data_IF_598526876518
#
_entry.id   IF_598526876518
#
_cell.length_a   1.000
_cell.length_b   1.000
_cell.length_c   1.000
_cell.angle_alpha   90.00
_cell.angle_beta   90.00
_cell.angle_gamma   90.00
#
_symmetry.space_group_name_H-M   'P 1'
#
loop_
_entity.id
_entity.type
_entity.pdbx_description
1 polymer ?
#
# COMPACT_ATOMS: atom_id res chain seq x y z
N UNK A 1 14.90 6.38 12.31
CA UNK A 1 14.57 5.82 10.90
C UNK A 1 14.06 7.30 10.17
N UNK A 2 14.11 7.12 8.71
CA UNK A 2 14.08 8.35 7.96
C UNK A 2 13.16 8.11 6.99
N UNK A 3 12.19 9.38 6.83
CA UNK A 3 10.95 9.39 5.89
C UNK A 3 11.03 10.33 5.00
N UNK A 4 12.38 10.67 5.01
CA UNK A 4 12.60 11.77 4.03
C UNK A 4 13.73 11.31 2.70
N UNK A 5 13.01 11.18 1.48
CA UNK A 5 13.82 10.51 0.62
C UNK A 5 15.47 11.71 0.30
N UNK A 6 14.76 12.82 0.06
CA UNK A 6 15.68 13.45 -0.45
C UNK A 6 16.81 13.83 0.94
N UNK A 7 16.11 13.65 1.82
CA UNK A 7 17.18 13.34 3.40
C UNK A 7 18.67 12.38 3.08
N UNK A 8 17.67 11.11 2.55
CA UNK A 8 18.51 10.08 2.58
C UNK A 8 19.23 10.18 1.52
N UNK A 9 19.22 10.58 -0.27
CA UNK A 9 20.05 10.65 -1.18
C UNK A 9 20.97 11.64 -0.65
N UNK A 10 20.76 12.75 -0.05
CA UNK A 10 21.90 13.50 0.59
C UNK A 10 22.90 13.05 1.33
N UNK A 11 22.46 12.16 2.17
CA UNK A 11 23.71 11.51 3.20
C UNK A 11 24.81 10.53 2.27
N UNK A 12 24.01 10.20 1.60
CA UNK A 12 25.01 9.10 0.50
C UNK A 12 24.97 9.74 -1.10
N UNK A 13 25.83 10.60 -1.16
CA UNK A 13 25.83 11.73 -2.55
C UNK A 13 27.16 11.02 -3.39
N UNK A 14 27.99 10.25 -2.71
CA UNK A 14 28.72 9.54 -3.29
C UNK A 14 28.62 7.73 -3.88
N UNK A 15 27.46 7.22 -3.48
CA UNK A 15 27.17 5.83 -3.55
C UNK A 15 26.70 6.16 -5.45
N UNK A 16 27.26 4.80 -5.74
CA UNK A 16 27.27 4.22 -6.75
C UNK A 16 26.86 2.90 -6.82
N UNK A 17 26.38 2.55 -7.87
CA UNK A 17 26.12 1.21 -8.62
C UNK A 17 26.39 0.95 -9.82
N UNK A 18 26.99 -0.31 -10.47
CA UNK A 18 27.03 -0.42 -11.93
C UNK A 18 26.79 -1.81 -12.44
N UNK A 19 26.13 -2.12 -12.90
CA UNK A 19 26.24 -3.37 -14.03
C UNK A 19 27.02 -3.98 -14.61
N UNK A 20 27.87 -5.23 -14.03
CA UNK A 20 28.98 -5.83 -14.69
C UNK A 20 28.88 -7.62 -15.09
N UNK A 21 28.53 -7.08 -16.74
CA UNK A 21 28.54 -8.55 -17.06
C UNK A 21 29.78 -9.68 -16.75
N UNK A 22 29.22 -10.79 -16.32
CA UNK A 22 30.16 -11.83 -16.32
C UNK A 22 29.88 -12.96 -17.17
N UNK A 23 30.96 -14.24 -17.09
CA UNK A 23 30.59 -15.39 -18.06
C UNK A 23 29.23 -16.27 -17.45
N UNK A 24 28.91 -15.98 -16.38
CA UNK A 24 27.86 -16.89 -15.53
C UNK A 24 26.74 -15.71 -15.41
N UNK A 25 26.70 -14.54 -15.75
CA UNK A 25 25.70 -13.95 -15.31
C UNK A 25 25.66 -12.25 -14.95
N UNK A 26 25.06 -11.85 -14.45
CA UNK A 26 25.55 -10.41 -13.90
C UNK A 26 25.69 -10.09 -12.96
N UNK A 27 26.64 -9.29 -12.32
CA UNK A 27 27.45 -8.69 -11.06
C UNK A 27 27.00 -7.34 -10.96
N UNK A 28 26.55 -6.63 -9.48
CA UNK A 28 26.54 -5.91 -8.96
C UNK A 28 27.27 -5.28 -8.36
N UNK A 29 28.36 -4.41 -8.76
CA UNK A 29 29.50 -3.23 -8.16
C UNK A 29 28.86 -2.32 -7.39
N UNK A 30 28.95 -2.25 -6.13
CA UNK A 30 28.36 -1.46 -4.85
C UNK A 30 30.02 -0.55 -4.52
N UNK A 31 29.56 0.86 -4.50
CA UNK A 31 30.82 1.96 -4.14
C UNK A 31 29.54 2.56 -2.98
N UNK A 32 30.55 2.81 -1.76
CA UNK A 32 30.19 3.88 -1.25
C UNK A 32 28.57 3.59 -0.29
N UNK A 33 28.51 1.66 -0.23
CA UNK A 33 27.46 1.66 0.19
C UNK A 33 26.43 1.62 1.57
N UNK A 34 25.46 1.91 1.84
CA UNK A 34 25.85 2.73 3.45
C UNK A 34 25.86 1.09 4.36
N UNK A 35 26.82 1.25 5.42
CA UNK A 35 27.29 0.48 6.03
C UNK A 35 26.34 -0.51 7.18
N UNK A 36 25.09 0.00 6.79
CA UNK A 36 23.92 -0.18 7.63
C UNK A 36 23.26 -2.46 6.92
N UNK A 37 23.90 -2.02 5.67
CA UNK A 37 23.34 -2.84 4.72
C UNK A 37 24.44 -3.82 4.64
N UNK A 38 25.30 -3.91 5.96
CA UNK A 38 26.13 -4.82 6.01
C UNK A 38 26.32 -5.15 7.66
N UNK A 39 26.20 -6.92 7.62
CA UNK A 39 27.03 -7.62 8.51
C UNK A 39 28.38 -8.22 8.44
N UNK A 40 29.35 -7.96 9.25
CA UNK A 40 30.59 -8.54 9.35
C UNK A 40 31.38 -8.01 8.02
N UNK A 41 31.26 -7.14 7.19
CA UNK A 41 31.63 -6.90 5.84
C UNK A 41 30.61 -7.67 4.82
N UNK A 42 29.79 -8.32 5.16
CA UNK A 42 29.25 -9.52 4.08
C UNK A 42 27.86 -8.55 4.06
N UNK A 43 27.51 -8.03 2.98
CA UNK A 43 26.12 -7.93 2.31
C UNK A 43 25.46 -8.71 2.73
N UNK A 44 23.74 -8.08 3.23
CA UNK A 44 22.82 -9.50 4.25
C UNK A 44 22.12 -9.44 3.16
N UNK A 45 21.63 -11.22 2.99
CA UNK A 45 21.42 -11.75 2.07
C UNK A 45 20.22 -10.99 1.47
N UNK A 46 19.12 -10.65 2.24
CA UNK A 46 17.67 -10.19 1.83
C UNK A 46 17.93 -8.99 0.86
N UNK A 47 18.86 -8.06 1.38
CA UNK A 47 19.20 -6.71 0.53
C UNK A 47 19.80 -6.88 -0.70
N UNK A 48 20.77 -7.90 -0.98
CA UNK A 48 21.41 -8.72 -1.99
C UNK A 48 19.89 -9.06 -3.09
N UNK A 49 18.82 -9.84 -2.52
CA UNK A 49 18.15 -10.13 -3.50
C UNK A 49 17.54 -9.09 -3.99
N UNK A 50 17.18 -7.88 -2.50
CA UNK A 50 16.17 -7.20 -3.52
C UNK A 50 16.99 -6.21 -4.28
N UNK A 51 18.30 -5.99 -4.27
CA UNK A 51 18.60 -5.14 -5.57
C UNK A 51 18.62 -6.32 -6.85
N UNK A 52 18.69 -7.23 -6.77
CA UNK A 52 18.47 -7.77 -8.03
C UNK A 52 17.27 -8.18 -8.64
N UNK A 53 16.42 -7.69 -7.65
CA UNK A 53 14.77 -7.00 -7.82
C UNK A 53 14.30 -6.24 -8.50
N UNK A 54 15.35 -4.94 -8.10
CA UNK A 54 15.31 -3.45 -8.66
C UNK A 54 15.30 -3.75 -10.11
N UNK A 55 16.68 -4.16 -10.40
CA UNK A 55 17.43 -4.76 -11.88
C UNK A 55 16.39 -5.40 -12.90
N UNK A 56 15.91 -6.33 -11.98
CA UNK A 56 14.75 -6.67 -12.77
C UNK A 56 13.57 -6.25 -13.04
N UNK A 57 12.79 -5.88 -12.06
CA UNK A 57 12.10 -5.14 -12.60
C UNK A 57 11.85 -3.11 -13.44
N UNK A 58 13.10 -2.78 -13.00
CA UNK A 58 13.66 -1.77 -14.08
C UNK A 58 13.32 -1.94 -15.33
N UNK A 59 14.00 -2.82 -15.50
CA UNK A 59 14.37 -3.48 -16.83
C UNK A 59 13.07 -3.94 -17.73
N UNK A 60 12.40 -4.39 -16.91
CA UNK A 60 11.54 -5.37 -17.26
C UNK A 60 10.32 -4.43 -17.76
N UNK A 61 9.80 -3.29 -16.92
CA UNK A 61 8.55 -2.14 -17.00
C UNK A 61 9.11 -1.55 -17.84
N UNK A 62 10.18 -0.66 -17.80
CA UNK A 62 11.29 -0.05 -18.89
C UNK A 62 10.72 -0.53 -20.54
N UNK A 63 11.28 -1.94 -20.38
CA UNK A 63 11.09 -2.39 -22.29
C UNK A 63 10.03 -3.42 -22.67
N UNK A 64 9.51 -3.70 -21.53
CA UNK A 64 8.05 -4.97 -21.90
C UNK A 64 6.83 -3.84 -21.72
N UNK A 65 7.04 -3.13 -20.64
CA UNK A 65 5.65 -2.36 -20.34
C UNK A 65 5.17 -0.67 -20.82
N UNK A 66 6.20 0.05 -20.57
CA UNK A 66 6.13 1.25 -20.84
C UNK A 66 6.57 1.79 -22.37
N UNK A 67 7.88 1.02 -22.62
CA UNK A 67 8.73 0.78 -24.11
C UNK A 67 7.58 0.24 -25.04
N UNK A 68 6.72 -0.46 -24.93
CA UNK A 68 6.06 -1.68 -25.55
C UNK A 68 4.94 -1.03 -26.24
N UNK A 69 4.87 -1.69 -27.13
CA UNK A 69 3.20 -1.55 -28.46
C UNK A 69 2.41 -2.37 -28.01
N UNK A 70 2.64 -3.25 -26.66
CA UNK A 70 1.98 -4.50 -26.45
C UNK A 70 0.74 -3.85 -25.52
N UNK A 71 0.86 -2.56 -24.50
CA UNK A 71 -0.12 -1.83 -23.87
C UNK A 71 -0.38 -0.68 -23.96
N UNK A 72 -1.03 -0.31 -24.48
CA UNK A 72 -1.81 1.17 -24.31
C UNK A 72 -2.28 1.42 -23.08
N UNK A 73 -1.28 2.38 -21.68
CA UNK A 73 -1.46 2.61 -20.91
C UNK A 73 -2.82 3.86 -20.84
N UNK A 74 -3.24 3.86 -21.61
CA UNK A 74 -4.83 4.83 -21.49
C UNK A 74 -6.03 3.68 -21.48
N UNK A 75 -6.23 2.76 -21.66
CA UNK A 75 -6.80 1.85 -21.89
C UNK A 75 -7.17 0.53 -20.39
N UNK A 76 -7.90 0.87 -19.62
CA UNK A 76 -8.01 -0.07 -18.45
C UNK A 76 -7.51 -1.36 -18.87
N UNK A 77 -7.91 -2.32 -19.77
CA UNK A 77 -7.76 -3.60 -19.52
C UNK A 77 -6.27 -3.67 -20.13
N UNK A 78 -5.81 -3.08 -20.70
CA UNK A 78 -4.33 -2.83 -20.59
C UNK A 78 -3.21 -2.52 -19.79
N UNK A 79 -3.93 -1.39 -18.69
CA UNK A 79 -3.38 -1.34 -17.47
C UNK A 79 -3.24 -2.66 -16.54
N UNK A 80 -4.41 -3.46 -16.43
CA UNK A 80 -4.52 -4.53 -15.61
C UNK A 80 -3.73 -5.69 -16.05
N UNK A 81 -3.84 -5.52 -17.33
CA UNK A 81 -3.00 -6.59 -18.17
C UNK A 81 -0.89 -6.34 -17.95
N UNK A 82 -1.01 -5.16 -18.22
CA UNK A 82 0.41 -5.16 -17.40
C UNK A 82 0.78 -5.48 -15.74
N UNK A 83 0.25 -5.27 -15.19
CA UNK A 83 0.14 -5.10 -13.37
C UNK A 83 -0.13 -6.58 -13.76
N UNK A 84 -0.66 -7.28 -14.31
CA UNK A 84 -0.35 -8.96 -14.11
C UNK A 84 0.86 -9.53 -14.39
N UNK A 85 1.40 -9.04 -16.19
CA UNK A 85 2.98 -9.23 -16.41
C UNK A 85 4.05 -8.61 -16.06
N UNK A 86 3.68 -7.74 -14.88
CA UNK A 86 4.60 -7.36 -14.08
C UNK A 86 4.98 -8.82 -13.01
N UNK A 87 3.38 -8.42 -12.44
CA UNK A 87 3.46 -9.89 -11.21
C UNK A 87 3.84 -10.92 -11.48
N UNK A 88 3.54 -11.50 -12.35
CA UNK A 88 4.03 -12.58 -13.84
C UNK A 88 5.63 -12.79 -13.66
N UNK A 89 6.48 -11.72 -14.24
CA UNK A 89 7.59 -11.52 -14.44
C UNK A 89 8.13 -11.81 -13.24
N UNK A 90 7.64 -11.32 -12.22
CA UNK A 90 8.83 -11.27 -10.66
C UNK A 90 8.04 -12.59 -9.67
N UNK A 91 7.56 -13.65 -10.28
CA UNK A 91 7.50 -14.95 -10.15
C UNK A 91 6.37 -14.83 -8.65
N UNK A 92 5.92 -13.85 -8.10
CA UNK A 92 4.78 -13.91 -7.41
C UNK A 92 3.37 -14.66 -7.56
N UNK A 93 2.89 -15.37 -8.56
CA UNK A 93 2.10 -16.14 -8.80
C UNK A 93 2.76 -17.79 -9.04
N UNK A 94 2.14 -18.17 -7.87
CA UNK A 94 1.92 -19.72 -7.20
C UNK A 94 0.71 -20.53 -7.57
N UNK A 95 0.75 -21.13 -9.25
CA UNK A 95 -0.31 -21.66 -9.38
C UNK A 95 -0.94 -23.47 -8.56
N UNK A 96 -2.43 -22.73 -8.70
CA UNK A 96 -3.11 -23.99 -7.72
C UNK A 96 -2.81 -23.92 -6.15
N UNK A 97 -2.04 -22.54 -5.45
CA UNK A 97 -1.77 -22.24 -4.62
C UNK A 97 -3.58 -21.68 -3.94
N UNK A 98 -4.26 -22.15 -3.16
CA UNK A 98 -5.41 -22.05 -2.37
C UNK A 98 -5.28 -20.47 -2.08
N UNK A 99 -6.15 -19.73 -1.95
CA UNK A 99 -6.18 -18.25 -1.48
C UNK A 99 -5.50 -18.49 0.12
N UNK A 100 -4.31 -17.48 0.28
CA UNK A 100 -3.73 -17.40 1.58
C UNK A 100 -3.40 -16.02 1.83
N UNK A 101 -3.36 -15.39 0.53
CA UNK A 101 -2.19 -13.87 1.18
C UNK A 101 -3.09 -12.96 1.37
N UNK A 102 -2.56 -12.11 2.33
CA UNK A 102 -3.42 -11.10 3.34
C UNK A 102 -2.78 -9.98 2.81
N UNK A 103 -3.21 -8.71 2.79
CA UNK A 103 -2.17 -7.68 2.55
C UNK A 103 -2.44 -6.76 3.60
N UNK A 104 -1.65 -6.10 4.57
CA UNK A 104 -1.48 -5.59 5.53
C UNK A 104 -1.24 -3.75 5.18
N UNK A 105 -2.15 -3.11 5.71
CA UNK A 105 -1.53 -1.85 5.51
C UNK A 105 -1.87 -0.94 6.88
N UNK A 106 -0.93 -0.13 6.61
CA UNK A 106 -1.28 1.06 7.61
C UNK A 106 0.06 1.87 7.89
N UNK A 107 0.46 2.65 8.87
CA UNK A 107 0.91 4.10 9.07
C UNK A 107 2.67 2.77 8.88
N UNK A 108 3.34 4.06 8.40
CA UNK A 108 4.59 3.84 8.65
C UNK A 108 5.45 4.77 9.52
N UNK A 109 4.87 5.42 10.32
CA UNK A 109 4.77 6.15 11.82
C UNK A 109 3.77 5.56 12.84
N UNK A 110 3.96 4.41 13.63
CA UNK A 110 2.98 4.03 14.29
C UNK A 110 3.49 4.39 15.78
N UNK A 111 2.83 4.04 17.48
CA UNK A 111 3.46 4.24 18.16
C UNK A 111 3.57 2.68 18.83
N UNK A 112 4.69 2.29 19.75
CA UNK A 112 4.94 0.88 20.27
C UNK A 112 3.82 -0.01 20.64
N UNK A 113 2.95 0.54 21.33
CA UNK A 113 1.46 -0.82 21.06
C UNK A 113 1.17 -0.94 20.01
N UNK A 114 0.69 -0.21 18.79
CA UNK A 114 0.12 -0.27 17.48
C UNK A 114 1.19 -1.16 17.38
N UNK A 115 2.42 -0.75 17.14
CA UNK A 115 3.88 -1.70 16.56
C UNK A 115 3.53 -2.94 16.91
N UNK A 116 3.75 -3.62 18.02
CA UNK A 116 3.20 -5.00 18.88
C UNK A 116 1.95 -5.63 18.57
N UNK A 117 0.76 -4.98 18.90
CA UNK A 117 -0.38 -5.23 17.73
C UNK A 117 -0.21 -5.44 16.44
N UNK A 118 0.50 -4.94 15.97
CA UNK A 118 0.67 -5.49 14.13
C UNK A 118 1.59 -6.76 14.16
N UNK A 119 2.77 -6.88 15.23
CA UNK A 119 2.92 -8.06 15.02
C UNK A 119 2.28 -9.89 16.03
N UNK A 120 1.45 -9.11 16.41
CA UNK A 120 0.77 -9.92 17.17
C UNK A 120 -0.44 -10.49 16.10
N UNK A 121 -0.82 -9.73 15.49
CA UNK A 121 -2.34 -10.15 14.21
C UNK A 121 -1.28 -10.49 13.20
N UNK A 122 -0.11 -10.28 12.59
CA UNK A 122 0.41 -10.90 12.10
C UNK A 122 1.08 -13.06 12.43
N UNK A 123 1.74 -12.56 13.80
CA UNK A 123 1.98 -14.15 14.45
C UNK A 123 0.37 -15.08 14.50
N UNK A 124 -0.70 -14.22 14.59
CA UNK A 124 -2.26 -15.04 14.60
C UNK A 124 -2.25 -15.10 12.96
N UNK A 125 -1.55 -14.66 11.93
CA UNK A 125 -2.02 -14.82 10.35
C UNK A 125 -0.98 -16.12 10.47
N UNK A 126 0.09 -15.94 10.73
CA UNK A 126 1.46 -16.98 10.43
C UNK A 126 0.38 -18.61 11.21
N UNK A 127 0.22 -18.49 12.30
CA UNK A 127 -0.37 -19.67 13.03
C UNK A 127 -1.71 -20.86 12.22
N UNK A 128 -1.99 -19.42 11.21
CA UNK A 128 -3.03 -20.39 10.14
C UNK A 128 -2.36 -20.20 8.97
N UNK A 129 -0.92 -20.51 8.78
CA UNK A 129 -0.75 -20.38 7.31
C UNK A 129 -1.02 -19.57 6.42
N UNK A 130 -1.35 -18.07 6.54
CA UNK A 130 -1.70 -16.86 5.87
C UNK A 130 -0.34 -16.35 5.74
N UNK A 131 -0.29 -16.03 4.08
CA UNK A 131 1.28 -15.13 3.28
C UNK A 131 0.89 -13.79 4.15
N UNK A 132 1.69 -13.02 4.19
CA UNK A 132 1.72 -11.04 3.98
C UNK A 132 2.00 -10.67 2.84
N UNK A 133 1.35 -9.81 2.53
CA UNK A 133 1.87 -8.47 1.68
C UNK A 133 1.86 -7.26 1.95
N UNK A 134 2.51 -6.60 1.75
CA UNK A 134 2.28 -5.04 2.42
C UNK A 134 2.89 -4.09 1.94
N UNK A 135 3.32 -2.45 1.88
CA UNK A 135 4.18 -1.48 1.21
C UNK A 135 5.27 -1.82 1.77
N UNK A 136 6.32 -2.63 1.64
CA UNK A 136 7.72 -2.82 2.52
C UNK A 136 8.58 -1.86 3.60
N UNK A 137 7.22 -0.82 3.76
CA UNK A 137 8.14 0.37 4.45
C UNK A 137 8.23 -0.12 6.55
N UNK A 138 8.13 0.98 7.31
CA UNK A 138 8.41 0.80 8.72
C UNK A 138 7.44 0.71 9.02
N UNK A 139 7.44 0.43 10.57
CA UNK A 139 5.68 0.62 11.28
C UNK A 139 4.84 -0.82 10.79
N UNK A 140 3.96 -0.57 10.37
CA UNK A 140 2.29 -1.37 9.99
C UNK A 140 3.20 -2.60 8.92
N UNK A 141 3.75 -2.05 8.29
CA UNK A 141 4.39 -2.45 6.69
C UNK A 141 5.16 -3.49 7.39
N UNK A 142 6.17 -3.58 8.38
CA UNK A 142 6.98 -4.57 9.16
C UNK A 142 6.71 -5.47 9.60
N UNK A 143 5.76 -4.88 10.68
CA UNK A 143 5.72 -5.77 12.30
C UNK A 143 4.41 -6.88 12.15
N UNK A 144 4.01 -6.44 10.47
CA UNK A 144 2.79 -8.54 10.30
C UNK A 144 3.92 -9.70 10.06
N UNK A 145 4.83 -9.06 9.03
CA UNK A 145 6.05 -10.34 8.69
C UNK A 145 7.19 -10.65 10.10
N UNK A 146 7.27 -9.87 11.11
CA UNK A 146 7.83 -10.36 12.09
C UNK A 146 6.80 -11.04 12.81
N UNK A 147 5.79 -11.04 13.18
CA UNK A 147 4.91 -12.08 13.76
C UNK A 147 4.75 -13.37 12.81
N UNK A 148 4.42 -13.16 12.02
CA UNK A 148 3.87 -14.20 11.11
C UNK A 148 5.37 -15.13 11.01
N UNK A 149 6.34 -14.52 10.80
CA UNK A 149 7.77 -15.50 10.56
C UNK A 149 7.90 -16.59 11.47
N UNK A 150 7.10 -16.45 13.29
CA UNK A 150 7.39 -17.00 14.49
C UNK A 150 5.80 -17.74 14.31
N UNK A 151 4.71 -17.45 13.81
CA UNK A 151 3.66 -18.45 13.48
C UNK A 151 4.09 -19.81 12.38
N UNK A 152 4.37 -19.36 11.32
CA UNK A 152 4.98 -20.14 10.24
C UNK A 152 6.26 -21.11 10.46
N UNK A 153 7.45 -20.58 11.69
CA UNK A 153 7.85 -21.47 12.01
C UNK A 153 7.80 -22.59 12.96
N UNK A 154 6.70 -22.19 13.88
CA UNK A 154 5.47 -22.62 14.72
C UNK A 154 4.80 -23.81 13.95
N UNK A 155 4.24 -23.40 13.14
CA UNK A 155 3.40 -24.48 11.80
C UNK A 155 4.32 -25.19 11.68
N UNK A 156 5.79 -24.95 11.07
CA UNK A 156 6.15 -25.98 10.13
C UNK A 156 6.23 -25.79 8.70
N UNK A 157 5.21 -24.60 8.46
CA UNK A 157 4.80 -24.22 7.10
C UNK A 157 5.71 -23.68 6.17
N UNK A 158 6.91 -23.66 6.57
CA UNK A 158 8.31 -22.78 5.71
C UNK A 158 8.28 -21.48 5.80
N UNK A 159 9.17 -21.04 4.86
CA UNK A 159 9.36 -19.52 5.54
C UNK A 159 8.28 -18.42 4.88
N UNK A 160 6.86 -19.08 4.95
CA UNK A 160 6.05 -18.01 4.21
C UNK A 160 6.74 -16.79 3.35
N UNK A 161 5.52 -16.39 2.43
CA UNK A 161 5.69 -15.63 1.53
C UNK A 161 5.13 -13.98 2.24
N UNK A 162 6.13 -13.17 1.89
CA UNK A 162 6.39 -12.22 2.80
C UNK A 162 6.42 -10.48 1.26
N UNK A 163 5.66 -10.90 0.64
CA UNK A 163 5.34 -9.98 -0.74
C UNK A 163 5.09 -8.43 0.00
N UNK A 164 6.61 -7.83 -0.94
CA UNK A 164 6.39 -6.11 -1.02
C UNK A 164 6.15 -5.61 -2.10
N UNK A 165 5.12 -4.51 -1.86
CA UNK A 165 4.88 -3.77 -3.18
C UNK A 165 5.06 -1.95 -3.01
N UNK A 166 6.37 -1.90 -3.96
CA UNK A 166 6.84 -0.52 -3.76
C UNK A 166 6.64 0.14 -5.28
N UNK A 167 6.95 1.36 -5.20
CA UNK A 167 7.02 2.07 -6.55
C UNK A 167 7.86 3.25 -6.45
N UNK A 168 9.01 3.72 -7.97
CA UNK A 168 10.13 4.71 -7.51
C UNK A 168 9.67 5.86 -6.10
N UNK A 169 8.37 6.51 -6.80
CA UNK A 169 8.26 7.98 -6.09
C UNK A 169 7.98 7.28 -4.56
N UNK A 170 8.02 6.26 -3.85
CA UNK A 170 7.84 5.47 -2.35
C UNK A 170 9.08 4.92 -1.57
N UNK A 171 9.70 4.69 -2.64
CA UNK A 171 10.71 3.57 -2.14
C UNK A 171 12.19 3.91 -1.36
N UNK A 172 12.38 5.29 -1.62
CA UNK A 172 13.03 5.92 -0.45
C UNK A 172 12.51 6.15 0.42
N UNK A 173 11.27 6.78 0.95
CA UNK A 173 10.83 7.49 1.82
C UNK A 173 10.30 5.68 2.97
N UNK A 174 9.88 4.67 2.45
CA UNK A 174 9.45 3.28 2.88
C UNK A 174 10.14 2.37 2.28
N UNK A 175 11.46 2.74 2.32
CA UNK A 175 12.55 1.43 1.90
C UNK A 175 11.87 0.30 2.31
N UNK A 176 12.27 -1.17 1.64
CA UNK A 176 11.57 -2.17 1.99
C UNK A 176 12.76 -2.71 3.20
N UNK A 177 12.12 -3.61 3.85
CA UNK A 177 12.62 -4.21 5.10
C UNK A 177 13.23 -5.64 5.13
N UNK A 178 14.23 -5.63 5.24
CA UNK A 178 15.27 -7.26 4.62
C UNK A 178 13.87 -8.39 5.09
N UNK A 179 13.12 -8.68 5.97
CA UNK A 179 12.34 -9.65 5.98
C UNK A 179 11.53 -9.78 4.32
N UNK A 180 11.18 -8.79 3.58
CA UNK A 180 10.51 -8.73 2.38
C UNK A 180 11.38 -9.64 1.36
N UNK A 181 10.91 -11.41 1.14
CA UNK A 181 11.22 -12.20 0.54
C UNK A 181 10.91 -12.13 -0.82
N UNK A 182 9.51 -11.43 -1.27
CA UNK A 182 9.49 -11.25 -2.79
C UNK A 182 8.91 -9.40 -3.13
N UNK A 183 10.25 -8.97 -3.29
CA UNK A 183 10.43 -7.70 -3.37
C UNK A 183 9.49 -7.17 -4.92
N UNK A 184 8.85 -6.32 -5.44
CA UNK A 184 7.97 -6.15 -6.67
C UNK A 184 8.05 -4.62 -6.73
N UNK A 185 8.43 -3.74 -7.79
CA UNK A 185 8.18 -2.57 -7.93
C UNK A 185 7.33 -2.19 -9.18
N UNK A 186 6.13 -2.05 -8.87
CA UNK A 186 5.55 -1.35 -9.72
C UNK A 186 5.56 0.26 -10.25
N UNK A 187 5.32 0.30 -11.19
CA UNK A 187 5.97 1.19 -12.05
C UNK A 187 5.09 2.93 -11.39
N UNK A 188 4.22 2.88 -10.78
CA UNK A 188 3.06 3.85 -10.41
C UNK A 188 2.64 3.51 -8.85
N UNK A 189 2.09 4.68 -8.04
CA UNK A 189 1.12 4.05 -6.80
C UNK A 189 0.09 3.76 -7.45
N UNK A 190 -1.03 4.27 -8.77
CA UNK A 190 -2.23 3.30 -8.96
C UNK A 190 -2.13 1.85 -9.48
N UNK A 191 -1.21 1.71 -10.04
CA UNK A 191 -0.53 0.23 -10.46
C UNK A 191 -0.23 -0.34 -8.89
N UNK A 192 0.52 -0.09 -8.38
CA UNK A 192 0.75 -0.46 -7.08
C UNK A 192 -0.31 -1.05 -6.25
N UNK A 193 -1.67 0.07 -6.49
CA UNK A 193 -2.72 -0.31 -5.68
C UNK A 193 -3.61 -1.25 -6.27
N UNK A 194 -3.47 -1.42 -7.70
CA UNK A 194 -4.38 -2.56 -8.19
C UNK A 194 -3.37 -3.49 -7.93
N UNK A 195 -1.63 -3.65 -7.86
CA UNK A 195 -1.25 -5.19 -7.53
C UNK A 195 -1.91 -5.78 -6.47
N UNK A 196 -2.30 -4.81 -5.28
CA UNK A 196 -2.78 -5.85 -3.84
C UNK A 196 -3.94 -6.08 -3.62
N UNK A 197 -5.51 -5.12 -4.80
CA UNK A 197 -6.33 -5.48 -4.83
C UNK A 197 -6.16 -6.68 -5.33
N UNK A 198 -5.70 -6.85 -6.64
CA UNK A 198 -5.76 -8.49 -7.66
C UNK A 198 -5.43 -9.15 -6.63
N UNK A 199 -4.16 -9.12 -6.16
CA UNK A 199 -3.48 -10.53 -5.25
C UNK A 199 -3.79 -10.66 -3.85
N UNK A 200 -4.16 -9.61 -3.48
CA UNK A 200 -4.83 -10.08 -1.92
C UNK A 200 -6.39 -10.72 -2.09
N UNK A 201 -6.05 -11.89 -1.05
CA UNK A 201 -7.77 -12.34 -0.84
C UNK A 201 -8.45 -11.83 0.08
N UNK A 202 -7.84 -10.86 1.23
CA UNK A 202 -8.13 -10.00 1.85
C UNK A 202 -7.15 -8.93 2.63
N UNK A 203 -7.90 -8.18 3.54
CA UNK A 203 -6.88 -7.30 3.68
C UNK A 203 -7.18 -6.88 5.27
N UNK A 204 -6.38 -6.73 5.94
CA UNK A 204 -6.20 -6.19 7.15
C UNK A 204 -6.01 -4.46 7.05
N UNK A 205 -6.64 -3.95 7.71
CA UNK A 205 -5.65 -2.02 7.95
C UNK A 205 -5.62 -1.50 9.73
N UNK A 206 -4.30 -1.50 10.04
CA UNK A 206 -4.01 -0.93 11.12
C UNK A 206 -4.37 0.46 10.72
N UNK A 207 -3.83 1.39 12.12
CA UNK A 207 -4.05 2.78 12.17
C UNK A 207 -2.64 2.92 11.38
N UNK A 208 -2.84 4.27 10.21
CA UNK A 208 -2.36 5.28 9.86
C UNK A 208 -2.77 6.37 9.23
N UNK A 209 -2.07 7.67 8.71
CA UNK A 209 -1.85 8.67 8.46
C UNK A 209 -2.50 8.65 6.91
N UNK A 210 -2.37 9.76 6.19
CA UNK A 210 -3.14 10.22 4.57
C UNK A 210 -2.47 8.57 3.73
N UNK A 211 -1.61 8.25 3.34
CA UNK A 211 -1.42 7.02 2.69
C UNK A 211 -2.21 5.86 2.90
N UNK A 212 -2.78 5.33 3.81
CA UNK A 212 -3.39 4.34 4.67
C UNK A 212 -4.93 4.66 4.23
N UNK A 213 -5.16 6.18 4.19
CA UNK A 213 -6.61 7.09 4.28
C UNK A 213 -6.91 6.82 2.50
N UNK A 214 -5.76 6.89 1.53
CA UNK A 214 -5.77 6.45 0.59
C UNK A 214 -5.89 5.17 -0.18
N UNK A 215 -5.37 4.09 0.37
CA UNK A 215 -5.33 3.01 0.61
C UNK A 215 -6.85 2.16 0.94
N UNK A 216 -7.36 2.70 1.99
CA UNK A 216 -8.79 2.53 2.51
C UNK A 216 -9.79 3.19 1.12
N UNK A 217 -9.88 4.46 0.75
CA UNK A 217 -10.39 4.74 0.14
C UNK A 217 -10.35 4.70 -1.71
N UNK A 218 -9.38 3.82 -1.73
CA UNK A 218 -9.29 3.21 -3.20
C UNK A 218 -10.32 1.59 -2.95
N UNK A 219 -9.77 0.94 -2.07
CA UNK A 219 -10.86 -0.71 -2.18
C UNK A 219 -11.38 -0.33 -2.11
N UNK A 220 -12.71 0.86 -1.17
CA UNK A 220 -13.73 1.12 -0.64
C UNK A 220 -14.57 1.37 -1.87
N UNK A 221 -14.22 2.57 -3.12
CA UNK A 221 -14.33 2.79 -3.72
C UNK A 221 -14.53 1.83 -5.06
N UNK A 222 -13.79 0.86 -5.02
CA UNK A 222 -13.87 -0.23 -5.95
C UNK A 222 -14.83 -0.99 -5.68
N UNK A 223 -14.89 -1.53 -4.05
CA UNK A 223 -15.95 -2.39 -3.70
C UNK A 223 -17.92 -1.94 -3.81
N UNK A 224 -17.47 -0.56 -3.90
CA UNK A 224 -18.60 0.55 -3.90
C UNK A 224 -19.42 -0.02 -5.29
N UNK A 225 -18.36 -0.22 -6.34
CA UNK A 225 -19.35 -0.37 -7.95
C UNK A 225 -20.12 -1.16 -7.82
N UNK A 226 -21.29 -0.84 -8.59
CA UNK A 226 -22.41 -1.69 -8.90
C UNK A 226 -21.52 -3.04 -9.40
N UNK A 227 -20.71 -3.08 -10.54
CA UNK A 227 -20.54 -4.78 -10.62
C UNK A 227 -19.46 -5.55 -9.52
N UNK A 228 -19.01 -5.20 -8.88
CA UNK A 228 -18.48 -5.78 -7.67
C UNK A 228 -19.48 -5.92 -6.43
N UNK A 229 -20.41 -5.95 -6.23
CA UNK A 229 -21.85 -5.76 -5.31
C UNK A 229 -21.72 -7.05 -4.53
N UNK A 230 -21.49 -8.06 -5.36
CA UNK A 230 -21.19 -9.74 -4.79
C UNK A 230 -20.56 -10.08 -4.30
N UNK A 231 -19.40 -9.10 -4.64
CA UNK A 231 -17.13 -9.54 -4.33
C UNK A 231 -17.29 -9.71 -3.16
N UNK A 232 -16.94 -11.01 -2.61
CA UNK A 232 -16.76 -11.53 -0.87
C UNK A 232 -15.19 -10.75 -1.23
N UNK A 233 -14.84 -9.71 -0.69
CA UNK A 233 -13.44 -9.16 -0.01
C UNK A 233 -13.54 -8.74 1.33
N UNK A 234 -12.98 -10.12 2.55
CA UNK A 234 -13.04 -9.80 3.68
C UNK A 234 -11.98 -8.76 4.13
N UNK A 235 -12.76 -7.45 4.47
CA UNK A 235 -12.05 -5.98 4.96
C UNK A 235 -11.79 -5.77 6.29
N UNK A 236 -10.62 -5.81 6.63
CA UNK A 236 -10.79 -5.97 8.48
C UNK A 236 -10.16 -4.60 8.50
N UNK A 237 -10.61 -3.97 9.80
CA UNK A 237 -9.82 -2.80 10.33
C UNK A 237 -9.84 -3.87 11.91
N UNK A 238 -8.42 -2.91 12.49
CA UNK A 238 -8.21 -3.35 13.64
C UNK A 238 -6.92 -2.28 14.00
N UNK A 239 -6.78 -2.85 15.57
CA UNK A 239 -6.15 -2.01 15.92
C UNK A 239 -5.86 -2.80 17.65
N UNK A 240 -4.98 -2.07 18.53
CA UNK A 240 -4.98 -1.79 20.00
C UNK A 240 -6.03 -1.41 20.62
N UNK A 241 -6.42 -1.54 21.72
CA UNK A 241 -7.15 -0.95 22.73
C UNK A 241 -7.10 0.73 22.62
N UNK A 242 -5.53 1.05 22.73
CA UNK A 242 -5.70 2.72 22.38
C UNK A 242 -6.01 3.34 20.57
N UNK A 243 -6.74 2.50 19.91
CA UNK A 243 -6.48 2.83 18.75
C UNK A 243 -8.41 2.62 18.13
N UNK A 244 -9.10 2.84 19.65
CA UNK A 244 -10.26 2.76 19.63
C UNK A 244 -10.93 4.09 18.84
N UNK A 245 -10.93 5.21 19.29
CA UNK A 245 -11.37 6.36 18.66
C UNK A 245 -10.57 6.90 17.73
N UNK A 246 -9.09 6.35 17.32
CA UNK A 246 -9.13 6.47 15.54
C UNK A 246 -9.88 5.39 14.69
N UNK A 247 -10.75 4.48 15.23
CA UNK A 247 -11.26 4.11 14.11
C UNK A 247 -12.81 4.06 14.26
N UNK A 248 -13.12 4.82 15.07
CA UNK A 248 -14.28 5.43 15.23
C UNK A 248 -14.40 6.61 14.57
N UNK A 249 -13.24 7.35 14.31
CA UNK A 249 -13.06 8.75 13.66
C UNK A 249 -13.08 8.24 12.16
N UNK A 250 -12.55 7.21 11.52
CA UNK A 250 -12.43 7.10 10.37
C UNK A 250 -13.41 6.12 10.21
N UNK A 251 -14.58 5.42 10.56
CA UNK A 251 -15.70 4.68 10.64
C UNK A 251 -16.83 5.94 10.11
N UNK A 252 -16.67 7.37 11.02
CA UNK A 252 -17.69 8.04 10.78
C UNK A 252 -17.02 9.19 9.90
N UNK A 253 -15.88 9.66 9.62
CA UNK A 253 -15.73 9.98 8.03
C UNK A 253 -16.32 9.42 6.82
N UNK A 254 -15.65 7.87 7.02
CA UNK A 254 -16.42 6.89 5.63
C UNK A 254 -17.63 7.27 5.39
N UNK A 255 -18.68 7.09 6.91
CA UNK A 255 -19.96 6.67 6.76
C UNK A 255 -20.67 8.90 5.99
N UNK A 256 -20.06 9.91 6.59
CA UNK A 256 -20.27 10.96 6.45
C UNK A 256 -20.18 11.78 4.98
N UNK A 257 -19.07 10.80 4.46
CA UNK A 257 -18.60 10.98 2.75
C UNK A 257 -18.99 10.07 2.20
N UNK A 258 -18.93 8.57 1.85
CA UNK A 258 -19.75 7.28 1.31
C UNK A 258 -20.54 6.82 1.82
N UNK A 259 -21.43 6.66 2.97
CA UNK A 259 -22.77 6.27 3.54
C UNK A 259 -22.06 5.48 3.75
N UNK A 260 -23.99 4.51 4.30
CA UNK A 260 -23.80 3.10 5.18
C UNK A 260 -23.13 1.89 4.39
N UNK A 261 -23.17 2.27 2.84
CA UNK A 261 -23.32 1.22 2.05
C UNK A 261 -21.86 0.97 2.17
N UNK A 262 -21.01 2.18 2.17
CA UNK A 262 -19.52 1.71 2.39
C UNK A 262 -18.90 1.53 4.04
N UNK A 263 -19.99 1.38 4.80
CA UNK A 263 -19.62 0.89 5.92
C UNK A 263 -19.84 -0.63 6.09
N UNK A 264 -20.74 -1.10 5.45
CA UNK A 264 -20.56 -2.43 5.78
C UNK A 264 -19.49 -3.57 4.55
N UNK A 265 -19.04 -2.58 4.01
CA UNK A 265 -17.65 -3.30 2.82
C UNK A 265 -16.58 -4.14 4.23
N UNK A 266 -17.04 -3.46 5.29
CA UNK A 266 -15.73 -3.95 6.33
C UNK A 266 -16.13 -3.94 7.82
N UNK A 267 -15.10 -4.85 8.51
CA UNK A 267 -15.57 -4.89 9.83
C UNK A 267 -14.61 -4.52 10.81
N UNK A 268 -14.72 -3.39 12.46
CA UNK A 268 -14.31 -3.36 12.70
C UNK A 268 -13.93 -4.48 14.14
N UNK A 269 -12.59 -4.43 14.07
CA UNK A 269 -12.33 -5.29 15.30
C UNK A 269 -11.24 -4.84 16.22
N UNK A 270 -11.14 -4.17 17.51
CA UNK A 270 -10.24 -3.68 18.52
C UNK A 270 -9.90 -4.89 20.05
N UNK A 271 -8.48 -4.84 19.33
CA UNK A 271 -7.86 -5.96 20.69
C UNK A 271 -8.00 -7.03 20.69
N UNK A 272 -8.12 -7.83 19.31
CA UNK A 272 -8.50 -9.17 19.44
C UNK A 272 -7.35 -9.64 18.22
N UNK A 273 -6.47 -9.57 18.19
CA UNK A 273 -5.24 -10.15 17.27
C UNK A 273 -5.82 -11.79 16.34
N UNK A 274 -6.62 -12.88 17.50
CA UNK A 274 -7.08 -13.79 17.56
C UNK A 274 -8.14 -14.03 16.12
N UNK A 275 -8.87 -13.15 16.45
CA UNK A 275 -10.29 -13.25 15.80
C UNK A 275 -10.22 -12.21 14.63
N UNK A 276 -8.97 -11.59 14.75
CA UNK A 276 -8.90 -10.67 13.29
C UNK A 276 -8.25 -12.13 12.22
N UNK A 277 -7.57 -12.75 12.52
CA UNK A 277 -7.04 -13.62 11.79
C UNK A 277 -7.77 -15.02 11.75
N UNK A 278 -8.85 -15.27 12.59
CA UNK A 278 -9.88 -16.33 12.28
C UNK A 278 -11.00 -15.91 11.13
N UNK A 279 -11.41 -14.26 11.41
CA UNK A 279 -12.42 -13.98 10.26
C UNK A 279 -11.45 -13.78 9.02
N UNK A 280 -10.29 -13.54 9.18
CA UNK A 280 -9.98 -13.71 7.66
C UNK A 280 -9.47 -14.84 7.03
N UNK A 281 -9.04 -15.86 7.62
CA UNK A 281 -9.10 -17.28 7.19
C UNK A 281 -10.72 -18.16 6.63
N UNK A 282 -11.83 -17.75 7.74
CA UNK A 282 -13.04 -17.71 7.05
C UNK A 282 -13.42 -17.20 5.60
N UNK A 283 -12.91 -16.23 5.73
CA UNK A 283 -13.12 -15.03 4.82
C UNK A 283 -12.07 -15.81 3.32
N UNK A 284 -10.86 -16.39 3.73
CA UNK A 284 -10.41 -16.89 2.58
C UNK A 284 -10.78 -17.65 1.83
N UNK A 285 -11.80 -19.09 2.27
CA UNK A 285 -12.68 -19.79 1.84
C UNK A 285 -13.81 -19.11 1.42
N UNK A 286 -14.18 -17.81 1.72
CA UNK A 286 -15.29 -17.71 0.62
C UNK A 286 -15.15 -17.01 -0.22
N UNK A 287 -13.96 -16.26 -0.60
CA UNK A 287 -13.07 -16.05 -1.83
C UNK A 287 -12.56 -17.16 -2.72
N UNK A 288 -12.08 -18.19 -1.85
CA UNK A 288 -12.06 -19.38 -2.69
C UNK A 288 -13.40 -20.07 -3.38
N UNK A 289 -14.60 -20.27 -2.83
CA UNK A 289 -15.60 -20.82 -3.11
C UNK A 289 -16.48 -19.97 -4.75
N UNK A 290 -15.68 -18.30 -4.52
CA UNK A 290 -16.39 -17.75 -5.58
C UNK A 290 -15.38 -17.81 -6.71
N UNK A 291 -14.11 -17.31 -6.33
CA UNK A 291 -13.18 -18.05 -7.55
C UNK A 291 -13.51 -18.78 -8.38
N UNK A 292 -14.04 -20.35 -7.76
CA UNK A 292 -14.27 -21.33 -8.32
C UNK A 292 -15.25 -21.05 -9.18
N UNK A 293 -16.54 -20.56 -8.53
CA UNK A 293 -18.28 -20.20 -9.34
C UNK A 293 -17.68 -19.66 -9.98
N UNK A 294 -16.49 -18.88 -9.99
CA UNK A 294 -17.02 -17.88 -11.44
C UNK A 294 -15.84 -18.29 -12.54
N UNK A 295 -14.90 -19.76 -12.15
CA UNK A 295 -13.99 -19.92 -13.05
C UNK A 295 -12.86 -18.43 -13.14
N UNK A 296 -12.31 -18.13 -12.22
CA UNK A 296 -11.40 -16.91 -12.15
C UNK A 296 -10.28 -17.68 -11.02
N UNK A 297 -9.24 -17.19 -11.62
CA UNK A 297 -7.33 -17.37 -10.76
C UNK A 297 -7.72 -17.53 -9.28
N UNK A 298 -6.90 -18.21 -8.45
CA UNK A 298 -7.03 -18.02 -7.42
C UNK A 298 -5.89 -17.03 -7.08
N UNK A 299 -4.66 -16.60 -7.82
CA UNK A 299 -3.33 -15.82 -7.54
C UNK A 299 -3.80 -14.78 -8.11
N UNK A 300 -4.80 -14.40 -8.59
CA UNK A 300 -5.43 -12.66 -9.47
C UNK A 300 -6.90 -13.06 -9.07
N UNK A 301 -7.33 -11.64 -9.09
CA UNK A 301 -8.55 -11.41 -8.79
C UNK A 301 -8.93 -10.74 -10.34
N UNK A 302 -9.43 -11.65 -11.06
CA UNK A 302 -9.42 -11.21 -13.10
C UNK A 302 -11.02 -10.23 -12.69
N UNK A 303 -12.31 -11.19 -12.27
CA UNK A 303 -13.30 -10.64 -11.80
C UNK A 303 -13.58 -9.52 -10.54
N UNK A 304 -12.61 -8.67 -10.18
CA UNK A 304 -12.96 -7.55 -9.53
C UNK A 304 -12.82 -6.38 -10.31
N UNK A 305 -14.05 -5.82 -10.81
CA UNK A 305 -14.16 -4.63 -11.74
C UNK A 305 -13.23 -3.22 -11.20
N UNK A 306 -12.76 -3.07 -11.89
CA UNK A 306 -11.90 -1.13 -11.68
C UNK A 306 -11.99 -0.49 -12.61
N UNK A 307 -12.89 0.53 -12.31
CA UNK A 307 -12.69 2.12 -13.00
C UNK A 307 -11.86 2.61 -12.99
N UNK A 308 -11.90 3.26 -14.88
CA UNK A 308 -10.99 3.67 -14.82
C UNK A 308 -10.18 4.98 -14.03
N UNK A 309 -10.90 5.48 -13.09
CA UNK A 309 -10.49 6.55 -12.59
C UNK A 309 -9.62 5.88 -11.41
N UNK A 310 -9.56 4.70 -11.23
CA UNK A 310 -8.95 4.06 -9.93
C UNK A 310 -7.51 3.82 -10.66
N UNK A 311 -7.58 3.75 -11.81
CA UNK A 311 -6.32 3.40 -12.40
C UNK A 311 -5.20 4.40 -13.25
N UNK A 312 -5.89 5.25 -13.17
CA UNK A 312 -5.01 6.51 -14.36
C UNK A 312 -4.52 7.37 -13.43
N UNK A 313 -3.30 7.34 -13.71
CA UNK A 313 -2.27 8.05 -12.79
C UNK A 313 -2.41 9.49 -12.02
N UNK A 314 -2.34 9.96 -11.30
CA UNK A 314 -2.57 11.27 -10.50
C UNK A 314 -1.68 12.17 -10.57
N UNK A 315 -1.44 12.96 -11.23
CA UNK A 315 -0.13 14.27 -10.96
C UNK A 315 -0.78 15.61 -9.97
N UNK A 316 -0.63 15.58 -8.74
CA UNK A 316 -0.89 15.82 -7.74
C UNK A 316 -0.84 17.67 -7.99
N UNK A 317 -0.72 18.26 -8.79
CA UNK A 317 -0.23 19.38 -9.14
C UNK A 317 -1.74 20.65 -8.31
N UNK A 318 -1.31 21.57 -8.18
CA UNK A 318 -2.19 22.84 -7.62
C UNK A 318 -3.11 22.94 -8.06
N UNK A 319 -3.53 22.95 -9.58
CA UNK A 319 -4.77 23.12 -10.19
C UNK A 319 -5.54 21.84 -10.11
N UNK A 320 -4.85 20.33 -10.46
CA UNK A 320 -5.61 19.06 -10.20
C UNK A 320 -6.12 18.88 -9.10
N UNK A 321 -5.50 19.29 -7.92
CA UNK A 321 -5.69 19.06 -6.35
C UNK A 321 -7.20 20.43 -6.61
N UNK A 322 -7.27 21.70 -6.73
CA UNK A 322 -8.10 22.04 -6.89
C UNK A 322 -9.43 22.24 -7.27
N UNK A 323 -9.31 21.11 -8.65
CA UNK A 323 -10.38 20.62 -9.74
C UNK A 323 -10.67 19.70 -9.47
N UNK A 324 -10.36 19.15 -7.91
CA UNK A 324 -10.97 17.49 -7.14
C UNK A 324 -12.83 17.56 -6.98
N UNK A 325 -13.18 16.86 -7.74
CA UNK A 325 -14.96 16.90 -7.90
C UNK A 325 -15.66 16.14 -6.57
N UNK A 326 -14.86 17.31 -5.29
CA UNK A 326 -15.51 16.49 -4.44
C UNK A 326 -16.55 17.56 -3.90
N UNK A 327 -17.48 16.95 -4.31
CA UNK A 327 -18.89 16.93 -3.67
C UNK A 327 -19.77 15.78 -3.87
N UNK A 328 -21.18 15.20 -3.62
CA UNK A 328 -22.24 14.06 -3.74
C UNK A 328 -23.12 14.64 -4.60
N UNK A 329 -22.81 15.39 -5.59
CA UNK A 329 -23.86 15.34 -7.25
C UNK A 329 -22.76 14.06 -8.12
N UNK A 330 -22.53 12.67 -7.64
CA UNK A 330 -22.01 12.14 -8.30
C UNK A 330 -22.45 10.95 -7.61
N UNK A 331 -22.02 9.55 -8.14
CA UNK A 331 -21.89 8.18 -7.76
C UNK A 331 -20.78 7.82 -6.99
N UNK A 332 -20.93 7.16 -6.18
CA UNK A 332 -20.17 7.49 -4.64
C UNK A 332 -19.02 6.74 -4.65
N UNK A 333 -18.90 5.56 -5.76
CA UNK A 333 -17.35 5.18 -6.00
C UNK A 333 -16.12 6.47 -6.49
N UNK A 334 -17.47 7.26 -7.43
CA UNK A 334 -16.42 8.23 -8.21
C UNK A 334 -15.91 9.26 -7.08
N UNK A 335 -16.72 9.62 -6.05
CA UNK A 335 -16.36 10.83 -5.25
C UNK A 335 -15.21 10.16 -3.96
N UNK A 336 -15.32 8.41 -3.97
CA UNK A 336 -14.39 7.68 -3.33
C UNK A 336 -13.07 8.14 -4.14
N UNK A 337 -13.06 7.99 -5.86
CA UNK A 337 -11.74 7.89 -6.13
C UNK A 337 -10.76 9.57 -6.47
N UNK A 338 -12.32 10.47 -6.32
CA UNK A 338 -11.61 11.98 -6.35
C UNK A 338 -11.00 11.87 -4.33
N UNK A 339 -11.73 11.23 -3.25
CA UNK A 339 -11.14 11.78 -2.37
C UNK A 339 -9.58 11.15 -2.54
N UNK A 340 -9.57 9.79 -2.74
CA UNK A 340 -8.46 8.95 -2.99
C UNK A 340 -7.05 10.03 -3.61
N UNK A 341 -7.25 10.45 -4.69
CA UNK A 341 -7.00 11.50 -5.27
C UNK A 341 -6.37 12.72 -4.07
N UNK A 342 -7.16 13.06 -3.91
CA UNK A 342 -6.66 14.11 -2.65
C UNK A 342 -6.07 13.87 -1.32
N UNK A 343 -5.87 12.63 -1.02
CA UNK A 343 -4.81 11.93 0.19
C UNK A 343 -3.94 11.53 -0.65
N UNK A 344 -3.66 11.08 -2.04
CA UNK A 344 -2.74 10.85 -2.69
C UNK A 344 -1.49 12.22 -3.28
N UNK A 345 -2.32 13.51 -3.20
CA UNK A 345 -2.00 14.46 -3.02
C UNK A 345 -1.20 15.08 -1.98
N UNK A 346 -2.11 14.61 -0.90
CA UNK A 346 -1.54 14.72 0.53
C UNK A 346 -0.26 14.07 0.75
N UNK A 347 0.07 12.84 0.66
CA UNK A 347 0.96 12.29 0.82
C UNK A 347 2.40 12.86 -0.31
N UNK A 348 2.07 13.45 -1.85
CA UNK A 348 2.60 13.87 -2.30
C UNK A 348 3.46 14.89 -1.92
N UNK A 349 3.08 15.54 -1.64
CA UNK A 349 3.43 17.04 -0.77
C UNK A 349 4.06 16.57 0.15
N UNK A 350 3.81 15.81 1.23
CA UNK A 350 4.63 15.49 2.84
C UNK A 350 6.19 14.70 2.19
N UNK A 351 6.22 13.77 1.51
CA UNK A 351 7.47 12.56 1.01
C UNK A 351 8.11 12.22 -0.01
N UNK A 352 7.13 13.02 -1.07
CA UNK A 352 7.60 13.06 -2.26
C UNK A 352 8.46 14.03 -2.99
N UNK A 353 9.56 14.22 -3.52
CA UNK A 353 10.51 15.02 -4.29
C UNK A 353 9.95 16.01 -5.10
N UNK A 354 8.95 15.78 -5.88
CA UNK A 354 7.85 16.13 -6.60
C UNK A 354 7.13 17.10 -5.82
N UNK A 355 6.48 16.64 -4.99
CA UNK A 355 4.84 17.29 -4.06
C UNK A 355 5.86 18.19 -3.17
N UNK A 356 7.38 17.72 -2.26
CA UNK A 356 7.74 18.71 -1.91
C UNK A 356 8.31 20.24 -2.51
N UNK A 357 8.85 20.39 -3.59
CA UNK A 357 9.43 21.03 -4.48
C UNK A 357 8.05 21.72 -4.75
N UNK A 358 6.93 20.94 -5.41
CA UNK A 358 5.70 22.31 -5.82
C UNK A 358 5.05 22.64 -4.24
N UNK A 359 4.94 22.66 -3.22
CA UNK A 359 4.78 22.97 -1.74
C UNK A 359 5.42 24.00 -1.65
N UNK A 360 6.86 24.13 -1.76
CA UNK A 360 7.94 25.13 -1.61
C UNK A 360 7.80 26.48 -2.74
N UNK A 361 7.70 26.03 -3.63
CA UNK A 361 7.29 26.48 -5.14
C UNK A 361 5.86 27.43 -5.01
N UNK A 362 5.35 27.24 -4.84
CA UNK A 362 3.91 27.62 -5.10
C UNK A 362 2.93 27.29 -3.97
N UNK A 363 3.27 27.02 -3.01
CA UNK A 363 2.57 27.02 -1.75
C UNK A 363 1.50 25.77 -1.19
N UNK A 364 0.61 26.10 -0.69
CA UNK A 364 -0.07 24.72 -0.21
C UNK A 364 -1.24 24.36 -1.18
N UNK A 365 -1.48 22.88 -1.12
CA UNK A 365 -2.27 22.74 -2.07
C UNK A 365 -3.90 22.77 -1.68
N UNK A 366 -4.27 23.28 -1.67
CA UNK A 366 -5.61 24.03 -1.53
C UNK A 366 -7.13 23.09 -1.94
N UNK A 367 -7.46 22.31 -1.54
CA UNK A 367 -8.63 21.24 -1.22
C UNK A 367 -9.82 22.10 -1.24
N UNK A 368 -10.86 21.88 -2.28
CA UNK A 368 -12.32 22.84 -2.02
C UNK A 368 -13.18 21.33 -2.50
N UNK A 369 -14.38 21.48 -2.11
CA UNK A 369 -15.68 20.67 -2.26
C UNK A 369 -16.90 21.33 -1.64
N UNK A 370 -17.66 20.42 -1.12
CA UNK A 370 -19.22 20.31 -0.22
C UNK A 370 -18.60 20.75 0.96
N UNK A 371 -19.51 21.40 1.66
CA UNK A 371 -18.85 21.80 3.58
C UNK A 371 -19.42 19.95 4.25
N UNK A 372 -20.06 19.36 3.86
CA UNK A 372 -20.20 18.25 4.18
C UNK A 372 -19.51 17.00 3.97
N UNK A 373 -18.20 17.03 3.07
CA UNK A 373 -17.43 16.31 3.05
C UNK A 373 -15.70 17.18 3.08
N UNK A 374 -15.53 18.02 3.20
CA UNK A 374 -14.18 19.32 3.75
C UNK A 374 -14.29 19.40 5.26
N UNK A 375 -15.18 19.50 5.80
CA UNK A 375 -15.50 19.43 7.57
C UNK A 375 -15.04 18.06 7.73
N UNK A 376 -15.90 16.64 7.28
CA UNK A 376 -14.87 15.84 8.08
C UNK A 376 -13.61 15.37 7.36
N UNK A 377 -13.06 16.08 6.50
CA UNK A 377 -11.95 15.67 6.04
C UNK A 377 -10.67 16.11 6.84
N UNK A 378 -11.29 17.51 6.98
CA UNK A 378 -10.27 18.67 7.66
C UNK A 378 -10.29 18.07 9.57
N UNK A 379 -11.33 17.83 9.90
CA UNK A 379 -11.29 16.94 11.46
C UNK A 379 -10.17 15.42 11.27
N UNK A 380 -10.56 14.77 10.19
CA UNK A 380 -9.89 13.36 10.09
C UNK A 380 -8.29 13.80 9.75
N UNK A 381 -7.62 14.81 8.95
CA UNK A 381 -6.15 15.16 8.73
C UNK A 381 -5.91 16.11 10.00
N UNK A 382 -6.68 16.95 10.86
CA UNK A 382 -6.22 17.47 11.94
C UNK A 382 -5.48 16.32 12.95
N UNK A 383 -6.76 15.36 12.92
CA UNK A 383 -6.41 14.30 14.02
C UNK A 383 -5.15 13.50 13.46
N UNK A 384 -5.16 13.46 12.65
CA UNK A 384 -3.42 12.50 11.81
C UNK A 384 -2.16 13.50 12.54
N UNK A 385 -2.65 14.42 12.29
CA UNK A 385 -1.51 15.63 12.76
C UNK A 385 -1.24 15.59 13.90
N UNK A 386 -2.44 15.43 15.09
CA UNK A 386 -2.21 15.32 16.67
C UNK A 386 -1.91 14.26 17.08
N UNK A 387 -2.03 13.15 16.54
CA UNK A 387 -1.63 11.65 16.91
C UNK A 387 -0.25 11.62 15.78
N UNK A 388 0.40 12.90 15.59
CA UNK A 388 1.57 12.27 15.18
C UNK A 388 2.15 11.31 13.91
N UNK A 389 0.59 10.83 13.23
CA UNK A 389 1.09 9.81 11.40
C UNK A 389 1.24 10.55 10.35
N UNK A 390 1.32 12.03 10.36
CA UNK A 390 2.19 12.37 8.87
C UNK A 390 3.24 13.02 8.71
N UNK A 391 4.17 12.67 10.00
CA UNK A 391 5.39 11.94 10.17
C UNK A 391 6.05 11.73 11.31
N UNK A 392 7.53 11.45 10.89
CA UNK A 392 8.28 10.41 11.97
C UNK A 392 8.45 11.59 12.99
N UNK A 393 8.78 11.07 14.38
CA UNK A 393 8.82 11.64 15.54
C UNK A 393 10.04 12.59 15.12
N UNK A 394 10.38 13.73 15.82
CA UNK A 394 11.46 14.29 15.48
C UNK A 394 11.40 15.81 15.25
N UNK A 395 10.60 16.34 14.27
CA UNK A 395 10.24 17.49 13.68
C UNK A 395 8.88 18.27 14.48
N UNK A 396 8.42 19.12 13.90
CA UNK A 396 6.75 19.29 13.95
C UNK A 396 6.19 19.01 12.53
N UNK A 397 5.37 18.50 12.38
CA UNK A 397 4.59 18.70 10.78
C UNK A 397 4.21 19.91 10.74
N UNK A 398 4.38 20.31 9.38
CA UNK A 398 3.70 21.47 8.75
C UNK A 398 2.62 20.94 7.67
N UNK A 399 1.49 21.09 7.47
CA UNK A 399 1.01 20.63 6.52
C UNK A 399 0.74 21.33 5.24
N UNK A 400 0.90 20.62 4.26
CA UNK A 400 1.37 20.38 2.71
C UNK A 400 -0.37 20.91 1.79
N UNK A 401 -1.56 21.32 2.99
CA UNK A 401 -2.26 21.46 2.19
C UNK A 401 -3.57 22.58 3.28
N UNK A 402 -4.60 22.89 2.67
CA UNK A 402 -5.17 23.81 3.11
C UNK A 402 -7.17 23.32 3.11
N UNK A 403 -7.71 23.21 3.96
CA UNK A 403 -9.04 23.00 3.08
C UNK A 403 -9.83 24.47 3.10
N UNK A 404 -10.37 24.39 2.59
CA UNK A 404 -11.64 25.63 1.60
C UNK A 404 -12.83 25.24 2.06
N UNK A 405 -13.76 25.69 2.89
CA UNK A 405 -14.78 24.65 3.59
C UNK A 405 -15.84 25.96 3.18
#
# INVERSE_FOLDING_TARGET
>A
PLDDGQELLARYPDFSIEVKQQQRGIKLSLKNAPAIAFVDGELMAGINEHLFTVLRDVIYVHSKIVNSSRFNMGESADVTNAVFHILRNAHAFIPRLEPNLVVCWGGHSIGNEEYKYTKEVGYELGLRNLDICTGCGPGAMKGPMKGATIGHAKQRTGTGRYIGLTEPGIIAAESPNPIVNKLIIMPDIEKRLEAFVRTGHGIVVFPGGAGTAEEILYVLGILLHPENASMPFPLIFTGPKCAEDYFKQINQFIVDTLGLEAQQRYKIIIDDPRRVAVEMRDGMRKVQEFREKQNDAFHYNWALHIDDQFQRPFDPTHENMRNLALNKDQDVHLLAANLRRAFSGVVSGNVKAEGLRAIEEHGLFELRGDADIMEPMDELLAAFVKQQRMKLPGTAYVPCYKIIK
#
